data_IF_635289142789
#
_entry.id   IF_635289142789
#
_cell.length_a   1.000
_cell.length_b   1.000
_cell.length_c   1.000
_cell.angle_alpha   90.00
_cell.angle_beta   90.00
_cell.angle_gamma   90.00
#
_symmetry.space_group_name_H-M   'P 1'
#
loop_
_entity.id
_entity.type
_entity.pdbx_description
1 polymer ?
#
# COMPACT_ATOMS: atom_id res chain seq x y z
N UNK A 1 18.38 22.36 -5.23
CA UNK A 1 18.22 21.69 -4.89
C UNK A 1 18.01 20.18 -4.48
N UNK A 2 18.17 20.07 -6.30
CA UNK A 2 18.35 18.21 -6.13
C UNK A 2 20.15 17.52 -5.86
N UNK A 3 21.10 18.62 -6.15
CA UNK A 3 22.33 18.26 -5.21
C UNK A 3 22.51 17.69 -4.06
N UNK A 4 21.95 18.95 -3.34
CA UNK A 4 22.04 18.95 -1.77
C UNK A 4 21.26 17.39 -1.50
N UNK A 5 19.94 17.22 -1.95
CA UNK A 5 19.21 15.78 -1.32
C UNK A 5 20.18 14.45 -1.93
N UNK A 6 20.40 14.63 -2.97
CA UNK A 6 21.33 13.58 -3.29
C UNK A 6 22.74 13.72 -2.46
N UNK A 7 22.82 14.35 -2.01
CA UNK A 7 23.92 14.48 -0.79
C UNK A 7 24.07 13.96 0.67
N UNK A 8 22.90 14.16 0.47
CA UNK A 8 22.26 13.78 2.11
C UNK A 8 21.93 12.24 1.84
N UNK A 9 21.23 11.51 0.87
CA UNK A 9 20.70 10.09 0.42
C UNK A 9 22.71 9.39 0.35
N UNK A 10 23.62 10.15 -0.40
CA UNK A 10 24.83 9.56 -0.19
C UNK A 10 25.68 9.59 1.30
N UNK A 11 25.37 10.81 2.12
CA UNK A 11 26.02 10.71 3.48
C UNK A 11 25.35 9.79 3.95
N UNK A 12 24.47 9.08 3.98
CA UNK A 12 23.33 8.38 4.61
C UNK A 12 23.86 6.94 4.31
N UNK A 13 24.35 6.67 2.98
CA UNK A 13 24.42 5.00 2.82
C UNK A 13 26.43 4.79 2.92
N UNK A 14 26.58 6.11 3.01
CA UNK A 14 28.38 5.94 3.02
C UNK A 14 28.65 5.45 4.88
N UNK A 15 27.72 6.06 5.38
CA UNK A 15 27.91 5.73 6.82
C UNK A 15 27.51 3.78 7.35
N UNK A 16 27.18 3.33 6.45
CA UNK A 16 26.48 2.07 6.94
C UNK A 16 27.23 0.90 6.34
N UNK A 17 28.07 1.25 4.97
CA UNK A 17 29.02 -0.09 4.84
C UNK A 17 29.91 -0.37 3.78
N UNK A 18 29.89 0.78 2.92
CA UNK A 18 30.32 1.15 1.68
C UNK A 18 31.58 1.82 0.92
N UNK A 19 32.71 2.26 1.44
CA UNK A 19 33.89 2.99 1.45
C UNK A 19 34.53 2.85 0.53
N UNK A 20 35.20 1.41 0.17
CA UNK A 20 35.52 0.70 -0.76
C UNK A 20 35.61 0.48 -2.46
N UNK A 21 34.20 0.59 -3.06
CA UNK A 21 34.34 0.26 -4.04
C UNK A 21 33.77 1.06 -5.01
N UNK A 22 33.67 2.84 -5.01
CA UNK A 22 32.95 3.62 -5.53
C UNK A 22 33.77 3.60 -7.06
N UNK A 23 32.85 2.51 -8.52
CA UNK A 23 33.45 2.09 -9.43
C UNK A 23 32.88 4.18 -10.37
N UNK A 24 34.02 4.68 -11.01
CA UNK A 24 33.99 5.60 -12.50
C UNK A 24 32.94 5.92 -13.12
N UNK A 25 31.52 7.07 -13.32
CA UNK A 25 30.93 7.00 -13.83
C UNK A 25 29.49 6.52 -13.37
N UNK A 26 29.59 5.73 -12.26
CA UNK A 26 28.53 5.54 -11.54
C UNK A 26 27.61 7.19 -10.76
N UNK A 27 26.58 6.98 -10.18
CA UNK A 27 25.72 8.43 -9.76
C UNK A 27 26.53 8.63 -8.69
N UNK A 28 27.25 7.73 -7.75
CA UNK A 28 27.97 8.04 -6.55
C UNK A 28 29.68 8.82 -7.05
N UNK A 29 30.20 8.20 -7.65
CA UNK A 29 31.25 9.15 -8.77
C UNK A 29 31.25 10.64 -9.13
N UNK A 30 30.10 10.70 -9.55
CA UNK A 30 29.64 12.22 -10.42
C UNK A 30 29.20 12.98 -9.48
N UNK A 31 28.47 12.58 -8.34
CA UNK A 31 28.18 13.13 -7.43
C UNK A 31 29.85 13.85 -6.43
N UNK A 32 30.65 12.70 -6.10
CA UNK A 32 31.92 13.35 -5.50
C UNK A 32 32.64 13.89 -6.10
N UNK A 33 33.06 13.74 -7.60
CA UNK A 33 33.31 14.57 -8.58
C UNK A 33 32.77 15.92 -9.26
N UNK A 34 31.76 16.37 -8.91
CA UNK A 34 30.96 17.49 -9.26
C UNK A 34 30.42 17.34 -10.95
N UNK A 35 30.45 16.15 -11.09
CA UNK A 35 30.20 15.92 -12.77
C UNK A 35 28.34 16.33 -12.90
N UNK A 36 27.91 16.48 -13.72
CA UNK A 36 26.61 16.85 -14.01
C UNK A 36 25.71 15.26 -14.34
N UNK A 37 24.91 15.84 -13.52
CA UNK A 37 23.57 14.25 -13.59
C UNK A 37 22.83 14.24 -15.00
N UNK A 38 22.61 12.95 -15.39
CA UNK A 38 21.88 12.97 -16.40
C UNK A 38 20.70 12.03 -15.75
N UNK A 39 19.97 11.88 -16.82
CA UNK A 39 18.34 11.02 -16.48
C UNK A 39 18.85 9.90 -16.28
N UNK A 40 19.89 9.26 -16.75
CA UNK A 40 20.41 7.94 -16.60
C UNK A 40 21.06 7.62 -14.98
N UNK A 41 21.66 8.72 -14.65
CA UNK A 41 21.80 8.66 -13.27
C UNK A 41 21.01 8.60 -12.41
N UNK A 42 19.58 8.67 -12.39
CA UNK A 42 18.39 8.60 -11.78
C UNK A 42 17.79 7.21 -11.84
N UNK A 43 18.79 6.19 -12.60
CA UNK A 43 18.22 4.79 -12.13
C UNK A 43 19.13 4.08 -11.61
N UNK A 44 17.90 3.73 -10.33
CA UNK A 44 18.93 2.71 -9.01
C UNK A 44 18.62 1.48 -9.80
N UNK A 45 19.45 0.47 -10.59
CA UNK A 45 19.29 -0.85 -10.97
C UNK A 45 18.97 -1.74 -9.80
N UNK A 46 19.17 -1.70 -8.36
CA UNK A 46 18.65 -2.42 -7.22
C UNK A 46 17.66 -1.85 -6.41
N UNK A 47 17.77 -2.03 -5.04
CA UNK A 47 17.15 -1.70 -3.86
C UNK A 47 17.56 -0.75 -3.73
N UNK A 48 16.92 0.58 -3.38
CA UNK A 48 17.51 1.41 -2.46
C UNK A 48 16.75 1.69 -0.96
N UNK A 49 17.61 1.67 0.45
CA UNK A 49 17.58 1.60 1.45
C UNK A 49 18.44 2.86 2.30
N UNK A 50 16.66 3.68 2.64
CA UNK A 50 17.06 5.17 3.31
C UNK A 50 15.97 4.62 4.38
N UNK A 51 15.77 3.54 5.27
CA UNK A 51 15.33 3.71 6.52
C UNK A 51 16.02 4.53 7.59
N UNK A 52 15.26 4.99 8.33
CA UNK A 52 15.65 5.87 9.59
C UNK A 52 16.34 7.29 9.27
N UNK A 53 16.73 7.57 8.17
CA UNK A 53 17.36 8.48 7.02
C UNK A 53 16.36 9.88 7.63
N UNK A 54 17.10 11.05 7.38
CA UNK A 54 16.33 12.56 7.59
C UNK A 54 16.08 13.31 6.40
N UNK A 55 16.26 12.10 5.18
CA UNK A 55 16.42 13.11 3.96
C UNK A 55 14.54 13.71 4.35
N UNK A 56 14.95 15.05 3.17
CA UNK A 56 13.85 15.56 3.08
C UNK A 56 12.61 15.82 1.87
N UNK A 57 13.80 15.40 0.64
CA UNK A 57 12.83 15.07 -0.49
C UNK A 57 13.57 13.97 -1.29
N UNK A 58 13.04 13.33 -2.57
CA UNK A 58 14.20 12.54 -3.52
C UNK A 58 13.81 13.72 -4.44
N UNK A 59 14.78 13.39 -5.62
CA UNK A 59 14.93 13.87 -6.67
C UNK A 59 13.80 13.45 -7.63
N UNK A 60 13.42 14.48 -8.55
CA UNK A 60 12.51 14.30 -10.05
C UNK A 60 13.10 12.83 -10.94
N UNK A 61 12.13 12.39 -11.29
CA UNK A 61 12.65 11.10 -12.09
C UNK A 61 13.16 10.40 -12.19
N UNK A 62 12.78 9.93 -10.20
CA UNK A 62 13.84 9.12 -9.69
C UNK A 62 13.51 7.54 -10.18
N UNK A 63 14.00 6.60 -10.57
CA UNK A 63 13.52 4.54 -11.04
C UNK A 63 14.08 3.88 -10.00
N UNK A 64 13.25 3.16 -9.23
CA UNK A 64 13.83 2.10 -8.70
C UNK A 64 13.56 0.99 -9.07
N UNK A 65 14.37 0.51 -9.78
CA UNK A 65 14.71 -1.34 -10.56
C UNK A 65 13.97 -2.05 -9.42
N UNK A 66 14.56 -2.08 -8.14
CA UNK A 66 13.76 -3.16 -7.28
C UNK A 66 13.33 -2.40 -5.88
N UNK A 67 13.49 -2.35 -4.88
CA UNK A 67 12.90 -1.83 -3.78
C UNK A 67 13.32 -0.40 -2.87
N UNK A 68 12.26 0.30 -2.54
CA UNK A 68 12.53 1.58 -2.11
C UNK A 68 12.17 1.77 -0.41
N UNK A 69 12.69 1.58 -0.16
CA UNK A 69 12.66 1.58 1.70
C UNK A 69 12.95 3.19 2.35
N UNK A 70 11.77 3.18 2.63
CA UNK A 70 11.63 5.49 3.49
C UNK A 70 11.43 4.82 5.08
N UNK A 71 10.74 3.83 5.42
CA UNK A 71 10.33 3.68 7.01
C UNK A 71 11.00 4.26 7.71
N UNK A 72 10.59 4.88 8.59
CA UNK A 72 10.71 5.93 9.30
C UNK A 72 11.15 7.47 8.78
N UNK A 73 11.65 7.47 7.98
CA UNK A 73 11.80 8.92 7.38
C UNK A 73 10.79 10.54 7.53
N UNK A 74 11.07 10.74 8.85
CA UNK A 74 9.95 11.50 9.34
C UNK A 74 10.21 12.78 9.01
N UNK A 75 10.70 12.84 8.21
CA UNK A 75 11.76 14.61 7.74
C UNK A 75 10.79 14.70 6.18
N UNK A 76 10.58 13.34 5.49
CA UNK A 76 9.99 13.47 3.85
C UNK A 76 8.68 13.25 4.05
N UNK A 77 7.74 14.38 3.68
CA UNK A 77 6.53 14.82 3.21
C UNK A 77 5.97 14.54 2.50
N UNK A 78 6.40 14.76 0.99
CA UNK A 78 6.10 14.04 -0.16
C UNK A 78 7.31 13.44 -0.72
N UNK A 79 6.47 12.68 -2.04
CA UNK A 79 7.10 11.82 -3.08
C UNK A 79 7.46 12.72 -4.40
N UNK A 80 8.34 12.70 -4.82
CA UNK A 80 8.68 13.19 -6.62
C UNK A 80 8.06 13.02 -7.53
N UNK A 81 7.11 13.86 -8.67
CA UNK A 81 6.63 13.13 -10.02
C UNK A 81 7.71 12.06 -10.53
N UNK A 82 6.72 11.41 -10.92
CA UNK A 82 7.25 10.49 -12.27
C UNK A 82 7.95 9.29 -11.04
N UNK A 83 8.15 9.04 -10.10
CA UNK A 83 8.71 8.26 -9.05
C UNK A 83 8.32 6.76 -9.67
N UNK A 84 8.93 5.79 -10.14
CA UNK A 84 8.84 4.56 -10.40
C UNK A 84 9.32 3.93 -9.63
N UNK A 85 8.62 2.39 -8.82
CA UNK A 85 9.58 1.17 -7.71
C UNK A 85 9.14 -0.14 -8.81
N UNK A 86 9.93 -0.94 -8.87
CA UNK A 86 9.40 -1.77 -9.32
C UNK A 86 9.00 -3.21 -8.51
N UNK A 87 9.94 -3.10 -7.57
CA UNK A 87 9.74 -3.63 -6.08
C UNK A 87 8.99 -2.77 -4.84
N UNK A 88 9.26 -3.12 -3.77
CA UNK A 88 8.33 -2.42 -2.78
C UNK A 88 8.43 -1.76 -2.37
N UNK A 89 7.52 -0.54 -2.33
CA UNK A 89 7.90 0.65 -1.47
C UNK A 89 7.41 1.04 -0.41
N UNK A 90 8.32 0.94 1.00
CA UNK A 90 7.81 1.25 2.38
C UNK A 90 8.17 2.26 2.76
N UNK A 91 6.93 2.74 2.58
CA UNK A 91 6.60 4.50 3.91
C UNK A 91 5.93 4.74 5.17
N UNK A 92 6.35 3.09 6.04
CA UNK A 92 6.06 2.98 7.02
C UNK A 92 6.30 4.05 8.50
N UNK A 93 5.57 4.69 8.89
CA UNK A 93 5.97 5.36 9.71
C UNK A 93 6.59 7.26 8.97
N UNK A 94 6.28 7.18 8.47
CA UNK A 94 7.24 8.47 7.30
C UNK A 94 6.18 9.43 7.23
N UNK A 95 6.60 11.27 6.97
CA UNK A 95 5.77 11.73 7.98
C UNK A 95 5.10 12.04 6.08
N UNK A 96 4.74 11.18 5.32
CA UNK A 96 3.98 11.19 4.02
C UNK A 96 2.75 11.68 4.32
N UNK A 97 2.45 12.80 3.68
CA UNK A 97 0.91 13.46 3.28
C UNK A 97 -0.15 13.21 2.13
N UNK A 98 0.93 13.11 0.83
CA UNK A 98 0.84 12.77 0.03
C UNK A 98 0.94 12.29 -1.01
N UNK A 99 0.61 11.16 -1.96
CA UNK A 99 1.38 10.47 -2.93
C UNK A 99 1.41 11.42 -4.30
N UNK A 100 2.24 11.35 -5.40
CA UNK A 100 2.34 12.03 -6.73
C UNK A 100 1.09 10.83 -7.76
N UNK A 101 0.41 11.98 -8.00
CA UNK A 101 -0.18 11.40 -9.33
C UNK A 101 -0.27 10.40 -10.44
N UNK A 102 0.40 8.92 -10.75
CA UNK A 102 0.53 8.47 -11.61
C UNK A 102 1.78 7.62 -10.67
N UNK A 103 1.94 7.47 -9.51
CA UNK A 103 2.96 6.63 -9.27
C UNK A 103 2.23 5.16 -9.38
N UNK A 104 3.54 4.50 -9.60
CA UNK A 104 3.60 3.01 -10.42
C UNK A 104 4.29 1.66 -9.23
N UNK A 105 3.84 1.21 -8.46
CA UNK A 105 4.64 0.81 -8.07
C UNK A 105 4.16 -1.06 -7.83
N UNK A 106 5.20 -1.54 -8.44
CA UNK A 106 5.20 -3.02 -8.76
C UNK A 106 5.36 -4.35 -7.82
N UNK A 107 5.97 -4.07 -6.64
CA UNK A 107 5.58 -4.68 -5.82
C UNK A 107 4.44 -3.98 -4.34
N UNK A 108 4.79 -4.38 -3.75
CA UNK A 108 3.83 -3.63 -2.07
C UNK A 108 3.74 -2.29 -2.40
N UNK A 109 3.29 -1.41 -1.24
CA UNK A 109 3.37 -0.22 -1.55
C UNK A 109 2.63 -0.16 0.47
N UNK A 110 3.26 0.13 1.08
CA UNK A 110 3.27 0.41 2.74
C UNK A 110 3.07 1.75 3.03
N UNK A 111 1.98 2.02 3.57
CA UNK A 111 1.61 3.58 4.09
C UNK A 111 0.96 4.06 5.36
N UNK A 112 1.51 2.74 6.24
CA UNK A 112 0.80 2.15 7.82
C UNK A 112 1.64 3.43 8.96
N UNK A 113 0.85 4.20 9.69
CA UNK A 113 1.02 5.12 10.04
C UNK A 113 1.56 5.80 9.79
N UNK A 114 1.44 6.91 8.71
CA UNK A 114 1.64 7.63 7.69
C UNK A 114 0.55 9.06 8.48
N UNK A 115 1.12 10.23 7.60
CA UNK A 115 0.06 11.23 7.90
C UNK A 115 -0.74 11.47 6.62
N UNK A 116 -0.95 9.99 5.77
CA UNK A 116 -1.92 10.60 3.99
C UNK A 116 -3.54 9.97 4.45
N UNK A 117 -3.67 11.18 4.08
CA UNK A 117 -5.41 11.21 4.57
C UNK A 117 -6.54 11.03 3.05
N UNK A 118 -5.67 10.54 1.78
CA UNK A 118 -6.03 10.67 0.32
C UNK A 118 -5.50 9.55 -0.44
N UNK A 119 -5.71 8.71 -1.52
CA UNK A 119 -4.90 8.30 -2.40
C UNK A 119 -5.17 8.92 -3.60
N UNK A 120 -4.10 9.07 -4.86
CA UNK A 120 -4.30 9.40 -5.65
C UNK A 120 -5.22 9.02 -6.58
N UNK A 121 -6.29 9.44 -7.86
CA UNK A 121 -6.94 8.26 -8.36
C UNK A 121 -5.89 7.89 -9.51
N UNK A 122 -6.53 6.56 -10.08
CA UNK A 122 -5.33 5.59 -11.04
C UNK A 122 -3.99 4.59 -10.20
N UNK A 123 -3.89 5.22 -8.72
CA UNK A 123 -2.99 4.40 -8.28
C UNK A 123 -3.00 3.21 -8.47
N UNK A 124 -1.21 2.58 -9.29
CA UNK A 124 -1.38 1.00 -9.47
C UNK A 124 -0.52 0.52 -8.50
N UNK A 125 -1.07 -0.47 -8.16
CA UNK A 125 -0.07 -1.65 -6.88
C UNK A 125 -0.32 -2.85 -7.47
N UNK A 126 0.74 -3.28 -7.67
CA UNK A 126 0.68 -4.27 -8.19
C UNK A 126 1.15 -5.75 -7.20
N UNK A 127 1.30 -5.62 -5.87
CA UNK A 127 1.54 -6.41 -4.57
C UNK A 127 0.04 -6.00 -3.92
N UNK A 128 0.72 -5.62 -2.39
CA UNK A 128 -0.30 -5.46 -1.66
C UNK A 128 0.01 -3.89 -1.38
N UNK A 129 -1.48 -3.56 -0.60
CA UNK A 129 -1.88 -1.84 -0.09
C UNK A 129 -2.02 -2.31 1.48
N UNK A 130 -0.75 -1.46 1.83
CA UNK A 130 -0.96 -1.30 3.75
C UNK A 130 -0.79 0.11 3.65
N UNK A 131 -2.12 0.75 4.45
CA UNK A 131 -2.84 1.36 4.72
C UNK A 131 -3.28 1.52 6.39
N UNK A 132 -2.86 0.77 6.97
CA UNK A 132 -3.42 0.54 8.90
C UNK A 132 -3.16 1.46 9.35
N UNK A 133 -3.44 2.37 10.19
CA UNK A 133 -3.78 3.52 11.35
C UNK A 133 -2.96 4.38 10.25
N UNK A 134 -3.62 5.09 9.07
CA UNK A 134 -3.53 6.46 8.75
C UNK A 134 -4.83 6.96 8.82
N UNK A 135 -4.59 8.28 8.64
CA UNK A 135 -6.25 9.38 8.08
C UNK A 135 -7.43 9.14 6.98
N UNK A 136 -6.83 7.83 6.20
CA UNK A 136 -7.44 7.88 5.07
C UNK A 136 -9.27 7.44 5.52
N UNK A 137 -9.69 8.47 4.69
CA UNK A 137 -11.67 8.10 5.07
C UNK A 137 -11.89 7.80 3.93
N UNK A 138 -11.50 7.85 2.74
CA UNK A 138 -12.08 6.80 1.58
C UNK A 138 -10.73 6.69 0.25
N UNK A 139 -11.24 5.47 -0.69
CA UNK A 139 -10.26 4.88 -1.11
C UNK A 139 -10.63 5.68 -2.64
N UNK A 140 -9.96 5.76 -3.94
CA UNK A 140 -10.65 6.21 -5.03
C UNK A 140 -11.47 5.34 -5.70
N UNK A 141 -12.12 5.30 -6.21
CA UNK A 141 -12.97 4.66 -7.51
C UNK A 141 -12.29 3.23 -8.16
N UNK A 142 -12.67 2.20 -8.33
CA UNK A 142 -12.11 1.18 -9.15
C UNK A 142 -10.95 0.87 -8.80
N UNK A 143 -10.65 1.10 -7.44
CA UNK A 143 -9.02 0.76 -7.01
C UNK A 143 -8.99 -1.03 -7.19
N UNK A 144 -7.55 -1.08 -7.64
CA UNK A 144 -7.57 -2.47 -7.86
C UNK A 144 -5.78 -2.88 -7.19
N UNK A 145 -5.33 -3.77 -6.38
CA UNK A 145 -4.39 -3.98 -5.41
C UNK A 145 -4.45 -5.68 -5.87
N UNK A 146 -3.35 -5.44 -6.34
CA UNK A 146 -2.89 -7.61 -6.81
C UNK A 146 -2.81 -8.32 -5.82
N UNK A 147 -2.30 -7.87 -4.86
CA UNK A 147 -2.33 -8.75 -3.05
C UNK A 147 -3.50 -8.67 -2.25
N UNK A 148 -2.48 -8.18 -0.88
CA UNK A 148 -3.68 -7.78 -0.02
C UNK A 148 -3.76 -6.36 0.19
N UNK A 149 -4.85 -6.24 0.72
CA UNK A 149 -5.22 -5.04 1.65
C UNK A 149 -5.64 -5.06 2.62
N UNK A 150 -4.67 -4.08 3.40
CA UNK A 150 -4.69 -3.76 5.04
C UNK A 150 -5.09 -2.76 5.06
N UNK A 151 -6.23 -2.18 6.05
CA UNK A 151 -7.04 -1.52 6.24
C UNK A 151 -7.74 -1.51 7.70
N UNK A 152 -6.80 -1.85 8.38
CA UNK A 152 -6.97 -2.36 9.92
C UNK A 152 -7.28 -1.08 10.36
N UNK A 153 -8.49 -0.79 11.16
CA UNK A 153 -8.82 0.05 12.56
C UNK A 153 -8.95 1.78 11.74
N UNK A 154 -8.97 1.89 9.78
CA UNK A 154 -9.49 2.67 9.72
C UNK A 154 -10.73 3.14 10.17
N UNK A 155 -10.90 4.72 10.17
CA UNK A 155 -12.24 5.43 10.19
C UNK A 155 -13.11 5.72 8.90
N UNK A 156 -13.37 4.46 7.82
CA UNK A 156 -13.58 4.72 6.73
C UNK A 156 -15.38 4.14 7.18
N UNK A 157 -16.34 4.72 6.15
CA UNK A 157 -17.50 4.18 6.47
C UNK A 157 -18.47 3.66 5.26
N UNK A 158 -17.57 3.28 4.35
CA UNK A 158 -18.07 2.50 2.82
C UNK A 158 -16.32 2.07 1.76
N UNK A 159 -16.72 1.32 1.21
CA UNK A 159 -15.40 1.26 0.26
C UNK A 159 -15.87 1.44 -1.09
N UNK A 160 -15.16 1.63 -2.22
CA UNK A 160 -15.63 2.21 -3.71
C UNK A 160 -16.13 0.93 -4.03
N UNK A 161 -16.97 1.69 -4.89
CA UNK A 161 -17.53 0.97 -6.17
C UNK A 161 -15.96 0.27 -7.17
N UNK A 162 -15.98 -1.04 -7.29
CA UNK A 162 -15.42 -1.93 -8.53
C UNK A 162 -13.90 -2.17 -7.80
N UNK A 163 -13.83 -2.41 -6.19
CA UNK A 163 -13.04 -2.66 -6.08
C UNK A 163 -12.49 -3.98 -5.80
N UNK A 164 -11.17 -4.07 -6.34
CA UNK A 164 -10.84 -5.46 -6.53
C UNK A 164 -9.36 -5.68 -5.57
N UNK A 165 -9.69 -6.68 -4.88
CA UNK A 165 -8.37 -7.18 -4.28
C UNK A 165 -7.75 -8.72 -4.47
N UNK A 166 -6.57 -8.67 -4.76
CA UNK A 166 -6.46 -10.00 -5.79
C UNK A 166 -6.17 -11.46 -4.55
N UNK A 167 -5.31 -10.51 -3.16
CA UNK A 167 -5.24 -11.29 -2.25
C UNK A 167 -6.41 -11.43 -0.95
N UNK A 168 -5.25 -11.10 0.10
CA UNK A 168 -6.80 -10.96 1.38
C UNK A 168 -6.99 -9.65 2.12
N UNK A 169 -8.25 -9.62 2.46
CA UNK A 169 -9.00 -7.65 2.65
C UNK A 169 -8.90 -7.92 3.98
N UNK A 170 -8.17 -6.87 4.92
CA UNK A 170 -8.12 -6.78 5.95
C UNK A 170 -8.81 -5.59 6.85
N UNK A 171 -10.40 -5.48 7.28
CA UNK A 171 -11.17 -4.37 7.68
C UNK A 171 -11.46 -4.63 9.28
N UNK A 172 -10.18 -5.73 9.71
CA UNK A 172 -11.01 -5.98 11.19
C UNK A 172 -10.70 -4.16 12.30
N UNK A 173 -11.69 -3.88 12.71
CA UNK A 173 -11.81 -2.86 13.77
C UNK A 173 -11.68 -1.55 13.22
N UNK A 174 -12.40 -1.49 11.60
CA UNK A 174 -13.16 -0.58 11.34
C UNK A 174 -14.94 -0.29 11.37
N UNK A 175 -14.31 0.39 12.84
CA UNK A 175 -16.39 0.22 13.66
C UNK A 175 -16.93 1.43 13.02
N UNK A 176 -16.58 2.08 12.16
CA UNK A 176 -17.12 3.23 11.47
C UNK A 176 -17.84 2.56 9.93
N UNK A 177 -17.41 1.47 9.80
CA UNK A 177 -17.98 0.48 8.13
C UNK A 177 -18.68 0.23 8.43
N UNK A 178 -19.95 0.89 7.25
CA UNK A 178 -21.70 1.00 7.20
C UNK A 178 -21.72 -0.63 6.19
N UNK A 179 -21.55 -0.49 5.17
CA UNK A 179 -21.42 -1.46 4.09
C UNK A 179 -19.94 -1.30 3.34
N UNK A 180 -20.08 -2.96 2.37
CA UNK A 180 -19.34 -2.59 1.41
C UNK A 180 -20.07 -2.84 -0.23
N UNK A 181 -19.31 -2.64 -0.95
CA UNK A 181 -19.78 -2.40 -2.40
C UNK A 181 -20.08 -3.36 -2.84
N UNK A 182 -21.59 -3.62 -3.56
CA UNK A 182 -21.50 -4.46 -4.47
C UNK A 182 -20.91 -4.98 -5.59
N UNK A 183 -21.13 -6.63 -5.61
CA UNK A 183 -19.66 -7.20 -6.30
C UNK A 183 -18.48 -7.33 -5.92
N UNK A 184 -18.19 -6.89 -4.81
CA UNK A 184 -16.74 -7.02 -4.03
C UNK A 184 -15.98 -8.49 -4.26
N UNK A 185 -15.11 -8.18 -4.65
CA UNK A 185 -14.04 -9.39 -5.10
C UNK A 185 -13.00 -9.20 -4.25
N UNK A 186 -13.14 -10.66 -3.36
CA UNK A 186 -11.69 -10.68 -2.45
C UNK A 186 -10.95 -12.46 -2.83
N UNK A 187 -9.67 -12.40 -3.58
CA UNK A 187 -9.35 -13.21 -3.74
C UNK A 187 -9.08 -14.53 -2.74
N UNK A 188 -8.49 -13.96 -1.91
CA UNK A 188 -8.62 -14.55 -0.17
C UNK A 188 -9.30 -14.44 0.90
N UNK A 189 -8.86 -14.36 1.79
CA UNK A 189 -9.94 -14.26 3.08
C UNK A 189 -10.39 -12.78 3.27
N UNK A 190 -11.52 -12.69 3.80
CA UNK A 190 -11.95 -11.28 4.15
C UNK A 190 -12.20 -11.48 5.71
N UNK A 191 -11.58 -10.33 6.48
CA UNK A 191 -11.73 -10.03 7.87
C UNK A 191 -12.31 -8.89 8.34
N UNK A 192 -13.60 -9.19 9.37
CA UNK A 192 -14.36 -7.79 9.34
C UNK A 192 -14.39 -8.07 11.06
N UNK A 193 -13.79 -8.58 11.62
CA UNK A 193 -13.49 -8.85 13.39
C UNK A 193 -14.14 -7.32 13.52
N UNK A 194 -14.60 -6.85 14.39
CA UNK A 194 -15.30 -5.58 15.27
C UNK A 194 -15.62 -4.58 14.31
N UNK A 195 -16.21 -5.00 13.20
CA UNK A 195 -16.85 -3.83 12.35
C UNK A 195 -18.15 -3.96 12.82
N UNK A 196 -18.11 -3.13 13.54
CA UNK A 196 -19.57 -3.64 14.52
C UNK A 196 -20.93 -2.74 13.86
N UNK A 197 -20.39 -2.08 12.92
CA UNK A 197 -21.63 -1.08 12.26
C UNK A 197 -22.03 -1.84 10.76
N UNK A 198 -21.70 -2.83 10.30
CA UNK A 198 -21.53 -3.90 9.22
C UNK A 198 -22.91 -4.51 9.67
N UNK A 199 -23.96 -4.24 9.14
CA UNK A 199 -25.31 -5.10 9.33
C UNK A 199 -25.56 -6.27 8.69
N UNK A 200 -25.18 -6.02 7.07
CA UNK A 200 -25.20 -7.19 5.76
C UNK A 200 -24.25 -6.93 4.87
N UNK A 201 -24.18 -8.33 4.44
CA UNK A 201 -23.05 -8.79 3.23
C UNK A 201 -23.39 -7.98 1.77
N UNK A 202 -23.03 -7.47 1.28
CA UNK A 202 -23.58 -7.27 -0.47
C UNK A 202 -23.89 -8.28 -1.16
N UNK A 203 -24.66 -8.04 -2.59
CA UNK A 203 -25.13 -9.03 -3.11
C UNK A 203 -24.20 -8.93 -3.99
N UNK A 204 -23.79 -10.05 -4.83
CA UNK A 204 -22.60 -10.60 -5.86
C UNK A 204 -21.05 -10.39 -4.99
N UNK A 205 -21.12 -11.07 -4.03
CA UNK A 205 -20.05 -10.86 -2.90
C UNK A 205 -18.95 -12.35 -3.23
N UNK A 206 -17.98 -12.00 -3.88
CA UNK A 206 -17.07 -12.77 -4.16
C UNK A 206 -15.79 -12.94 -2.99
N UNK A 207 -15.79 -14.24 -2.62
CA UNK A 207 -14.39 -14.23 -1.73
C UNK A 207 -14.17 -16.21 -1.88
N UNK A 208 -12.75 -15.96 -2.37
CA UNK A 208 -12.24 -16.78 -2.38
C UNK A 208 -12.39 -17.65 -3.25
N UNK A 209 -12.87 -17.43 -4.22
CA UNK A 209 -14.10 -17.76 -5.88
C UNK A 209 -12.83 -18.41 -6.70
N UNK A 210 -11.78 -18.49 -6.86
CA UNK A 210 -10.59 -19.25 -7.43
C UNK A 210 -9.58 -19.43 -6.87
N UNK A 211 -9.95 -19.79 -5.19
CA UNK A 211 -8.67 -20.34 -4.08
C UNK A 211 -9.14 -21.89 -4.46
N UNK A 212 -7.78 -22.47 -4.61
CA UNK A 212 -7.25 -23.84 -4.26
C UNK A 212 -7.77 -24.23 -2.56
N UNK A 213 -7.63 -23.32 -1.66
CA UNK A 213 -7.63 -23.52 -0.29
C UNK A 213 -9.50 -22.89 0.28
N UNK A 214 -9.90 -23.59 0.24
CA UNK A 214 -11.04 -22.06 1.25
C UNK A 214 -10.83 -21.01 1.59
N UNK A 215 -11.16 -19.85 1.18
CA UNK A 215 -11.14 -18.15 1.63
C UNK A 215 -11.96 -17.85 2.63
N UNK A 216 -11.89 -17.91 3.88
CA UNK A 216 -12.78 -17.97 5.00
C UNK A 216 -13.11 -15.96 5.05
N UNK A 217 -14.39 -16.26 5.72
CA UNK A 217 -14.55 -14.57 6.27
C UNK A 217 -14.31 -14.56 8.14
N UNK A 218 -13.99 -13.83 8.87
CA UNK A 218 -13.85 -13.44 10.12
C UNK A 218 -14.86 -12.55 10.43
N UNK A 219 -15.96 -12.93 11.32
CA UNK A 219 -16.93 -11.68 11.64
C UNK A 219 -17.21 -11.50 13.02
N UNK A 220 -16.34 -12.04 14.28
CA UNK A 220 -16.49 -12.06 15.08
C UNK A 220 -16.55 -10.67 15.62
N UNK A 221 -17.15 -10.49 16.62
CA UNK A 221 -17.40 -8.96 16.93
C UNK A 221 -18.24 -7.92 16.23
N UNK A 222 -18.37 -8.87 14.98
CA UNK A 222 -19.06 -7.53 14.17
C UNK A 222 -20.69 -7.30 13.80
N UNK A 223 -21.19 -6.41 13.20
CA UNK A 223 -22.78 -6.67 13.33
C UNK A 223 -23.32 -8.00 12.55
N UNK A 224 -22.22 -8.44 12.03
CA UNK A 224 -22.81 -9.95 10.87
C UNK A 224 -23.23 -11.00 12.23
N UNK A 225 -22.60 -10.98 12.94
CA UNK A 225 -22.25 -11.99 14.00
C UNK A 225 -23.49 -12.82 14.59
N UNK A 226 -24.54 -11.89 14.46
CA UNK A 226 -26.10 -12.62 15.28
C UNK A 226 -26.54 -13.52 13.67
N UNK A 227 -26.30 -13.45 12.55
CA UNK A 227 -27.09 -14.29 11.51
C UNK A 227 -26.38 -15.72 11.09
N UNK A 228 -27.26 -16.77 11.18
CA UNK A 228 -26.51 -17.58 10.88
C UNK A 228 -25.84 -17.76 9.49
N UNK A 229 -25.23 -18.76 9.05
CA UNK A 229 -24.06 -18.98 8.05
C UNK A 229 -24.96 -19.19 6.53
N UNK A 230 -26.70 -19.74 6.71
CA UNK A 230 -27.42 -19.87 5.87
C UNK A 230 -27.72 -18.32 5.39
N UNK A 231 -27.73 -17.54 6.54
CA UNK A 231 -28.79 -16.08 6.15
C UNK A 231 -27.43 -14.96 5.66
N UNK A 232 -25.75 -15.48 5.78
CA UNK A 232 -25.25 -14.86 5.39
C UNK A 232 -24.73 -15.05 3.87
N UNK A 233 -25.00 -16.37 3.41
CA UNK A 233 -24.70 -16.81 2.16
C UNK A 233 -25.68 -16.41 1.74
N UNK A 234 -27.00 -16.34 1.93
CA UNK A 234 -28.68 -15.62 1.28
C UNK A 234 -28.69 -14.16 0.43
N UNK A 235 -27.53 -13.43 1.86
CA UNK A 235 -27.17 -11.89 1.67
C UNK A 235 -26.73 -11.78 0.11
N UNK A 236 -25.49 -12.49 0.05
CA UNK A 236 -24.32 -12.17 -0.68
C UNK A 236 -25.02 -12.86 -2.68
N UNK A 237 -26.30 -13.88 -2.82
CA UNK A 237 -26.78 -14.29 -4.25
C UNK A 237 -26.77 -13.09 -5.28
N UNK A 238 -25.77 -13.70 -6.06
CA UNK A 238 -25.60 -15.10 -6.65
C UNK A 238 -23.64 -15.25 -6.77
N UNK A 239 -23.60 -14.05 -5.30
CA UNK A 239 -21.83 -14.66 -4.43
C UNK A 239 -21.64 -15.55 -4.55
N UNK A 240 -20.51 -15.95 -3.75
CA UNK A 240 -19.74 -17.06 -3.32
C UNK A 240 -19.16 -16.61 -2.23
N UNK A 241 -18.69 -17.30 -1.51
CA UNK A 241 -18.03 -17.75 -0.15
C UNK A 241 -17.24 -19.06 -0.40
N UNK A 242 -16.15 -19.06 -0.49
CA UNK A 242 -15.41 -20.45 -0.73
C UNK A 242 -14.69 -20.52 0.73
N UNK A 243 -15.33 -20.72 1.50
CA UNK A 243 -14.43 -21.46 2.94
C UNK A 243 -15.68 -21.30 3.96
N UNK A 244 -14.93 -21.33 5.04
CA UNK A 244 -15.83 -20.98 6.40
C UNK A 244 -15.99 -19.55 6.71
N UNK A 245 -16.84 -19.51 7.62
CA UNK A 245 -17.63 -18.33 8.48
C UNK A 245 -17.34 -18.25 9.88
N UNK A 246 -16.02 -17.46 10.18
CA UNK A 246 -15.80 -17.68 11.66
C UNK A 246 -16.10 -16.64 13.08
N UNK A 247 -16.63 -16.74 13.29
CA UNK A 247 -17.22 -15.84 14.73
C UNK A 247 -16.01 -15.84 15.99
#
# INVERSE_FOLDING_TARGET
MEKETLKRIFDFLENKENKKNIKKGTLMWKFFFNEPLTKDDLIINGDLNLVDSKITSLPEGLKVGGSLYLKNCTSLTSLPKGLKVKGVLDLTKSDIKTLPEGLEVGGDLNLGFTKITSLPEGLKVGGGLGLSETNIKSLPEGLKVGGYLFLAKLNIETLPEGLEVGGNLHLDNCKNLKSLPEGLKVGGFLNLINCINLKSLPKRLEVGKDAHWGSPIYIAGSGLEKFSDAKLRKMIEPGVINGKIYR
#
